data_IF_750428407876
#
_entry.id   IF_750428407876
#
_cell.length_a   1.000
_cell.length_b   1.000
_cell.length_c   1.000
_cell.angle_alpha   90.00
_cell.angle_beta   90.00
_cell.angle_gamma   90.00
#
_symmetry.space_group_name_H-M   'P 1'
#
loop_
_entity.id
_entity.type
_entity.pdbx_description
1 polymer ?
#
# COMPACT_ATOMS: atom_id res chain seq x y z
N UNK A 1 34.10 6.24 -17.66
CA UNK A 1 33.29 5.67 -16.55
C UNK A 1 32.11 6.02 -16.90
N UNK A 2 31.12 5.16 -17.11
CA UNK A 2 29.82 5.38 -17.89
C UNK A 2 28.64 5.43 -16.39
N UNK A 3 27.47 6.08 -17.20
CA UNK A 3 26.46 6.44 -16.01
C UNK A 3 25.93 5.01 -15.89
N UNK A 4 26.41 4.19 -14.37
CA UNK A 4 25.33 3.42 -14.40
C UNK A 4 24.00 4.35 -13.26
N UNK A 5 22.82 4.46 -14.48
CA UNK A 5 21.61 4.83 -13.69
C UNK A 5 21.26 3.53 -12.54
N UNK A 6 21.24 3.85 -11.13
CA UNK A 6 21.27 2.81 -10.00
C UNK A 6 19.64 3.43 -10.40
N UNK A 7 19.15 2.38 -10.68
CA UNK A 7 17.51 1.76 -10.59
C UNK A 7 17.46 2.02 -9.47
N UNK A 8 16.73 3.37 -8.81
CA UNK A 8 16.30 3.35 -7.48
C UNK A 8 14.99 2.24 -7.21
N UNK A 9 16.10 0.97 -6.63
CA UNK A 9 15.44 -0.33 -6.56
C UNK A 9 14.28 -0.18 -5.44
N UNK A 10 13.17 -0.62 -5.36
CA UNK A 10 12.30 -0.01 -4.89
C UNK A 10 12.27 -0.87 -3.65
N UNK A 11 12.87 -0.83 -2.61
CA UNK A 11 12.68 -1.36 -0.86
C UNK A 11 11.61 -1.47 -0.77
N UNK A 12 10.48 -2.64 -0.74
CA UNK A 12 9.49 -3.14 -0.44
C UNK A 12 9.47 -3.15 0.70
N UNK A 13 8.93 -3.10 2.30
CA UNK A 13 8.90 -3.25 3.79
C UNK A 13 7.49 -3.54 4.45
N UNK A 14 8.24 -4.30 5.56
CA UNK A 14 6.59 -5.00 6.02
C UNK A 14 6.47 -5.93 5.39
N UNK A 15 5.07 -6.48 6.17
CA UNK A 15 4.21 -8.18 5.47
C UNK A 15 3.47 -7.71 4.07
N UNK A 16 3.51 -8.42 3.06
CA UNK A 16 3.28 -8.79 2.10
C UNK A 16 1.66 -9.41 2.26
N UNK A 17 0.74 -8.74 1.56
CA UNK A 17 -0.32 -8.96 1.90
C UNK A 17 -1.42 -9.28 0.63
N UNK A 18 -1.85 -10.27 0.55
CA UNK A 18 -3.11 -9.90 -0.85
C UNK A 18 -4.28 -9.11 -0.53
N UNK A 19 -4.91 -8.65 -1.19
CA UNK A 19 -6.39 -8.17 -0.94
C UNK A 19 -7.15 -7.90 -2.13
N UNK A 20 -8.61 -8.63 -1.79
CA UNK A 20 -9.77 -8.66 -2.73
C UNK A 20 -10.35 -7.54 -3.18
N UNK A 21 -9.77 -6.95 -4.83
CA UNK A 21 -11.19 -5.91 -4.90
C UNK A 21 -12.27 -6.36 -5.75
N UNK A 22 -13.58 -5.91 -5.57
CA UNK A 22 -14.59 -6.11 -6.09
C UNK A 22 -15.17 -5.48 -7.39
N UNK A 23 -15.66 -5.80 -8.10
CA UNK A 23 -16.03 -4.91 -9.57
C UNK A 23 -17.21 -3.86 -8.60
N UNK A 24 -18.05 -4.19 -7.92
CA UNK A 24 -19.10 -2.67 -7.35
C UNK A 24 -18.18 -2.30 -6.15
N UNK A 25 -16.98 -2.22 -5.89
CA UNK A 25 -16.09 -1.51 -4.46
C UNK A 25 -16.11 -0.35 -4.47
N UNK A 26 -16.83 0.39 -3.81
CA UNK A 26 -16.25 1.76 -3.51
C UNK A 26 -14.68 2.08 -3.12
N UNK A 27 -14.03 3.27 -3.66
CA UNK A 27 -12.93 3.23 -3.14
C UNK A 27 -13.01 3.52 -1.66
N UNK A 28 -14.37 3.90 -0.86
CA UNK A 28 -13.96 4.32 0.73
C UNK A 28 -14.02 3.04 1.52
N UNK A 29 -14.70 2.19 0.84
CA UNK A 29 -14.93 0.66 1.14
C UNK A 29 -13.71 0.13 1.31
N UNK A 30 -12.78 -0.14 0.40
CA UNK A 30 -11.74 -0.31 0.41
C UNK A 30 -10.42 0.09 0.91
N UNK A 31 -10.73 1.38 0.87
CA UNK A 31 -10.29 2.31 2.59
C UNK A 31 -10.39 1.82 3.56
N UNK A 32 -11.14 1.61 4.20
CA UNK A 32 -11.89 1.29 5.53
C UNK A 32 -11.59 -0.23 5.60
N UNK A 33 -11.10 -1.41 4.78
CA UNK A 33 -10.72 -2.41 4.65
C UNK A 33 -9.40 -2.93 5.02
N UNK A 34 -8.42 -1.93 3.90
CA UNK A 34 -7.48 -1.65 4.10
C UNK A 34 -6.93 -1.13 5.11
N UNK A 35 -7.38 -0.12 6.00
CA UNK A 35 -6.90 0.12 7.43
C UNK A 35 -7.09 -0.69 8.27
N UNK A 36 -8.45 -1.46 8.15
CA UNK A 36 -9.09 -2.71 9.48
C UNK A 36 -7.90 -3.85 8.96
N UNK A 37 -7.10 -4.13 8.24
CA UNK A 37 -5.73 -5.16 7.74
C UNK A 37 -4.70 -4.62 8.35
N UNK A 38 -4.28 -3.30 8.41
CA UNK A 38 -2.83 -2.67 8.64
C UNK A 38 -2.85 -2.83 10.15
N UNK A 39 -4.22 -2.27 10.81
CA UNK A 39 -4.79 -2.35 12.43
C UNK A 39 -3.74 -0.81 12.93
N UNK A 40 -3.68 0.17 12.36
CA UNK A 40 -3.17 1.25 12.21
C UNK A 40 -4.60 2.50 12.53
N UNK A 41 -4.37 3.43 13.23
CA UNK A 41 -5.44 5.02 13.73
C UNK A 41 -5.53 5.44 12.38
N UNK A 42 -6.79 6.30 12.65
CA UNK A 42 -7.51 6.67 11.03
C UNK A 42 -5.96 8.02 10.91
N UNK A 43 -5.50 8.90 11.90
CA UNK A 43 -4.29 9.82 11.82
C UNK A 43 -3.17 8.82 11.15
N UNK A 44 -2.63 7.59 11.17
CA UNK A 44 -1.42 7.02 10.87
C UNK A 44 -2.13 6.83 9.15
N UNK A 45 -2.80 6.35 9.19
CA UNK A 45 -3.47 6.43 7.54
C UNK A 45 -3.76 6.91 7.00
N UNK A 46 -4.27 8.18 7.46
CA UNK A 46 -4.35 9.52 6.76
C UNK A 46 -3.13 9.89 5.80
N UNK A 47 -2.04 9.82 6.14
CA UNK A 47 -0.98 10.78 5.35
C UNK A 47 -0.50 10.00 4.27
#
# INVERSE_FOLDING_TARGET
MGDRYLDKQVQNFGEPFFMVIREDETLSSIKERLQKKLKVSDEDFSK
#
